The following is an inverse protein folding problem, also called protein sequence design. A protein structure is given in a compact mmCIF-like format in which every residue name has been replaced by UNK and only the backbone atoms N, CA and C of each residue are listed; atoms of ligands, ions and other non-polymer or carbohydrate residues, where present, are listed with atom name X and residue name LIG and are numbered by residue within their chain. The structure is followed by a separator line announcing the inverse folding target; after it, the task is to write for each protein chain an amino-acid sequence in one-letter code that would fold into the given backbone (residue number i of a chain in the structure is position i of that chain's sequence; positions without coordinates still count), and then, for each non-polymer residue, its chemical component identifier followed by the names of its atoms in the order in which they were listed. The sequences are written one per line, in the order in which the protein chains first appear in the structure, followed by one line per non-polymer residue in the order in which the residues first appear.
data_IF_483507682162
#
_entry.id   IF_483507682162
#
_cell.length_a   1.000
_cell.length_b   1.000
_cell.length_c   1.000
_cell.angle_alpha   90.00
_cell.angle_beta   90.00
_cell.angle_gamma   90.00
#
_symmetry.space_group_name_H-M   'P 1'
#
loop_
_entity.id
_entity.type
_entity.pdbx_description
1 polymer ?
#
# COMPACT_ATOMS: atom_id res chain seq x y z
N UNK A 1 -0.40 10.28 -7.10
CA UNK A 1 -1.26 11.52 -6.06
C UNK A 1 -1.98 10.49 -5.83
N UNK A 2 -2.29 10.34 -4.24
CA UNK A 2 -3.56 9.88 -3.61
C UNK A 2 -4.68 10.00 -3.96
N UNK A 3 -5.33 8.77 -4.32
CA UNK A 3 -6.79 8.57 -4.52
C UNK A 3 -7.61 9.92 -3.43
N UNK A 4 -8.20 10.69 -4.46
CA UNK A 4 -8.92 11.81 -3.75
C UNK A 4 -10.03 11.73 -2.13
N UNK A 5 -11.00 10.46 -2.64
CA UNK A 5 -11.52 9.43 -2.04
C UNK A 5 -11.18 8.73 -0.57
N UNK A 6 -9.58 8.62 -0.53
CA UNK A 6 -9.05 7.71 0.26
C UNK A 6 -8.85 8.76 1.91
N UNK A 7 -9.07 8.00 2.75
CA UNK A 7 -8.90 8.30 3.93
C UNK A 7 -8.01 8.54 4.84
N UNK A 8 -7.25 7.43 4.52
CA UNK A 8 -6.17 6.56 4.96
C UNK A 8 -5.09 6.08 3.86
N UNK A 9 -3.57 5.51 4.25
CA UNK A 9 -2.69 5.02 3.77
C UNK A 9 -2.14 3.99 4.08
N UNK A 10 -2.10 2.94 3.75
CA UNK A 10 -1.59 1.67 4.58
C UNK A 10 -0.74 1.09 3.40
N UNK A 11 -0.16 0.24 4.28
CA UNK A 11 1.42 -0.32 3.70
C UNK A 11 1.69 -1.69 4.58
N UNK A 12 2.43 -2.98 4.04
CA UNK A 12 2.93 -3.99 4.75
C UNK A 12 4.39 -3.49 5.55
N UNK A 13 4.43 -4.00 6.50
CA UNK A 13 5.42 -3.51 7.05
C UNK A 13 6.72 -4.64 6.58
N UNK A 14 7.81 -3.93 6.95
CA UNK A 14 8.63 -3.11 7.19
C UNK A 14 9.02 -1.88 6.11
N UNK A 15 9.50 -2.22 4.72
CA UNK A 15 9.37 -1.41 3.77
C UNK A 15 8.80 -0.15 3.48
N UNK A 16 7.04 -0.50 3.91
CA UNK A 16 6.26 0.69 3.26
C UNK A 16 5.71 1.51 4.79
N UNK A 17 6.51 0.98 6.49
CA UNK A 17 6.14 1.99 7.19
C UNK A 17 6.40 3.30 7.13
N UNK A 18 7.89 3.67 6.52
CA UNK A 18 8.31 5.37 6.57
C UNK A 18 7.70 5.81 5.28
N UNK A 19 7.06 5.08 4.35
CA UNK A 19 6.13 5.82 3.18
C UNK A 19 5.04 6.22 3.56
N UNK A 20 4.29 5.17 4.40
CA UNK A 20 2.97 5.59 4.91
C UNK A 20 3.05 6.34 5.79
N UNK A 21 3.95 6.75 6.88
CA UNK A 21 4.56 7.88 7.60
C UNK A 21 4.39 9.24 7.01
N UNK A 22 4.86 9.25 5.89
CA UNK A 22 5.59 10.39 4.95
C UNK A 22 4.34 10.92 4.45
N UNK A 23 3.95 9.93 3.74
CA UNK A 23 2.23 10.20 3.26
C UNK A 23 1.35 10.99 4.62
N UNK A 24 1.04 10.43 5.39
CA UNK A 24 0.42 11.44 6.62
C UNK A 24 0.81 12.46 6.65
N UNK A 25 2.64 12.77 7.20
CA UNK A 25 2.62 13.84 7.43
C UNK A 25 2.65 14.88 6.12
N UNK A 26 2.59 14.63 5.14
CA UNK A 26 3.03 15.82 3.91
C UNK A 26 2.00 15.58 3.68
N UNK A 27 0.70 15.09 3.83
CA UNK A 27 -0.75 15.04 3.44
C UNK A 27 -0.96 16.40 5.02
N UNK A 28 -1.14 15.72 5.57
CA UNK A 28 -1.25 16.74 7.07
C UNK A 28 -0.97 18.30 6.52
N UNK A 29 0.76 18.72 6.06
CA UNK A 29 0.90 20.07 6.07
C UNK A 29 0.18 20.50 4.55
N UNK A 30 -0.36 19.58 4.18
CA UNK A 30 -0.66 19.94 2.74
C UNK A 30 -2.51 20.22 2.80
N UNK A 31 -2.91 20.34 3.78
CA UNK A 31 -4.52 20.61 4.59
C UNK A 31 -5.13 19.05 4.66
N UNK A 32 -4.66 17.89 4.53
CA UNK A 32 -5.05 16.74 3.87
C UNK A 32 -5.07 15.42 5.04
N UNK A 33 -6.00 15.42 5.78
CA UNK A 33 -5.22 14.52 6.95
C UNK A 33 -6.03 12.90 6.32
N UNK A 34 -4.85 12.03 6.28
CA UNK A 34 -4.44 10.90 5.84
C UNK A 34 -3.83 9.95 6.99
N UNK A 35 -5.14 9.17 7.78
CA UNK A 35 -4.78 8.18 8.68
C UNK A 35 -3.68 6.97 8.29
N UNK A 36 -2.26 6.89 9.00
CA UNK A 36 -1.49 6.15 8.61
C UNK A 36 -1.93 4.70 9.40
N UNK A 37 -1.59 4.15 8.22
CA UNK A 37 -2.28 2.03 8.91
C UNK A 37 -1.26 1.47 8.60
N UNK A 38 -0.11 0.42 9.43
CA UNK A 38 0.66 -0.51 8.97
C UNK A 38 -0.31 -1.80 9.21
N UNK A 39 0.59 -2.59 8.31
CA UNK A 39 -0.22 -4.36 8.30
C UNK A 39 0.99 -5.05 8.65
N UNK A 40 0.88 -5.58 9.69
CA UNK A 40 1.92 -6.52 10.30
C UNK A 40 1.89 -7.77 9.60
N UNK A 41 3.08 -8.86 9.31
CA UNK A 41 3.01 -9.91 8.77
C UNK A 41 2.11 -11.20 9.14
N UNK A 42 2.34 -10.75 10.66
CA UNK A 42 1.49 -11.63 11.52
C UNK A 42 0.62 -11.28 12.50
N UNK A 43 -0.33 -11.95 13.20
CA UNK A 43 -1.47 -11.11 13.56
C UNK A 43 -1.06 -10.43 14.81
N UNK A 44 -1.76 -9.95 15.89
CA UNK A 44 -1.31 -10.11 17.62
C UNK A 44 -1.52 -11.26 17.75
N UNK A 45 -0.68 -11.01 19.36
CA UNK A 45 -0.51 -12.33 19.95
C UNK A 45 -1.77 -12.47 20.85
N UNK A 46 -2.14 -11.90 21.24
CA UNK A 46 -3.16 -11.93 22.29
C UNK A 46 -4.62 -10.80 22.09
N UNK A 47 -5.81 -11.90 21.78
CA UNK A 47 -6.81 -10.76 21.47
C UNK A 47 -7.65 -11.71 20.32
N UNK A 48 -8.49 -10.53 19.19
CA UNK A 48 -9.31 -10.67 18.49
C UNK A 48 -8.05 -10.77 16.38
N UNK A 49 -6.58 -10.99 17.30
CA UNK A 49 -6.24 -11.18 16.01
C UNK A 49 -5.94 -10.48 14.80
N UNK A 50 -5.82 -8.91 14.98
CA UNK A 50 -6.01 -7.63 14.15
C UNK A 50 -4.51 -8.11 13.49
N UNK A 51 -4.31 -7.36 12.27
CA UNK A 51 -2.99 -7.33 11.51
C UNK A 51 -3.13 -5.54 10.66
N UNK A 52 -3.95 -5.10 11.24
CA UNK A 52 -3.92 -3.56 11.13
C UNK A 52 -3.48 -2.98 12.42
N UNK A 53 -2.35 -2.25 12.25
CA UNK A 53 -2.26 -0.78 13.55
C UNK A 53 -2.29 0.77 12.94
N UNK A 54 -3.18 1.39 14.15
CA UNK A 54 -3.65 2.86 13.68
C UNK A 54 -4.94 3.11 13.70
N UNK A 55 -5.26 4.35 13.48
CA UNK A 55 -6.53 4.43 14.46
C UNK A 55 -7.94 3.47 13.73
N UNK A 56 -8.50 3.28 14.59
CA UNK A 56 -9.85 2.55 14.06
C UNK A 56 -10.96 3.71 13.32
N UNK A 57 -10.92 3.39 12.09
CA UNK A 57 -11.55 4.01 10.91
C UNK A 57 -13.38 3.29 10.90
N UNK A 58 -14.79 4.22 10.30
CA UNK A 58 -15.83 4.01 9.85
C UNK A 58 -15.53 2.88 9.06
N UNK A 59 -16.54 1.68 9.27
CA UNK A 59 -16.66 0.56 8.09
C UNK A 59 -16.55 1.34 6.65
N UNK A 60 -16.03 0.39 5.56
CA UNK A 60 -16.07 1.10 4.38
C UNK A 60 -15.13 1.80 3.88
N UNK A 61 -14.62 2.95 4.88
CA UNK A 61 -13.44 3.42 4.77
C UNK A 61 -12.82 3.27 3.65
N UNK A 62 -12.10 4.41 2.72
CA UNK A 62 -11.43 4.34 1.48
C UNK A 62 -9.84 4.70 1.94
N UNK A 63 -9.00 2.99 1.33
CA UNK A 63 -7.52 3.09 1.70
C UNK A 63 -6.73 3.35 0.58
N UNK A 64 -5.70 3.15 0.35
CA UNK A 64 -4.48 3.81 -0.67
C UNK A 64 -3.51 2.63 -0.27
N UNK A 65 -3.42 1.44 -0.77
CA UNK A 65 -2.74 0.44 -0.43
C UNK A 65 -1.13 1.21 -1.12
N UNK A 66 0.09 0.76 -0.30
CA UNK A 66 1.52 1.36 -0.81
C UNK A 66 2.31 0.45 -0.21
N UNK A 67 3.46 0.41 -0.97
CA UNK A 67 4.40 -0.89 -1.01
C UNK A 67 5.97 0.30 -1.28
N UNK A 68 7.30 -0.43 -0.77
CA UNK A 68 8.39 0.34 -1.70
C UNK A 68 8.58 -0.77 -3.02
N UNK A 69 8.58 -1.61 -2.90
CA UNK A 69 9.04 -2.42 -4.37
C UNK A 69 8.03 -3.84 -4.91
N UNK A 70 7.71 -3.61 -5.93
CA UNK A 70 6.87 -4.92 -6.06
C UNK A 70 7.60 -5.52 -7.33
N UNK A 71 7.26 -6.91 -6.46
CA UNK A 71 8.08 -7.96 -7.50
C UNK A 71 6.44 -9.10 -7.95
N UNK A 72 6.57 -10.06 -7.12
CA UNK A 72 4.83 -10.73 -7.44
C UNK A 72 3.96 -10.00 -6.92
N UNK A 73 3.46 -9.27 -6.54
CA UNK A 73 2.43 -8.77 -5.86
C UNK A 73 1.80 -9.32 -4.62
N UNK A 74 2.46 -10.33 -4.15
CA UNK A 74 2.31 -11.04 -3.30
C UNK A 74 1.47 -10.12 -1.70
N UNK A 75 2.59 -9.30 -1.58
CA UNK A 75 2.75 -7.94 -0.52
C UNK A 75 1.30 -7.78 -0.17
N UNK A 76 1.06 -7.14 -1.23
CA UNK A 76 -0.01 -6.14 -1.73
C UNK A 76 -0.84 -6.90 -1.90
N UNK A 77 -1.20 -8.13 -2.20
CA UNK A 77 -2.75 -9.15 -2.46
C UNK A 77 -3.13 -9.04 -0.88
N UNK A 78 -1.88 -9.91 -0.28
CA UNK A 78 -2.03 -9.68 1.30
C UNK A 78 -2.62 -8.89 2.17
N UNK A 79 -2.03 -7.28 1.66
CA UNK A 79 -2.67 -6.37 1.99
C UNK A 79 -4.00 -5.33 1.84
N UNK A 80 -4.18 -5.95 0.85
CA UNK A 80 -5.89 -5.83 0.44
C UNK A 80 -6.56 -6.41 1.24
N UNK A 81 -5.98 -7.98 0.89
CA UNK A 81 -7.65 -8.84 1.56
C UNK A 81 -7.63 -8.79 3.29
N UNK A 82 -6.76 -8.16 3.78
CA UNK A 82 -6.52 -8.11 5.42
C UNK A 82 -7.29 -6.71 6.07
N UNK A 83 -7.34 -5.73 4.69
CA UNK A 83 -7.85 -4.33 4.74
C UNK A 83 -9.55 -4.43 4.63
N UNK A 84 -9.63 -5.25 3.56
CA UNK A 84 -10.92 -6.20 3.18
C UNK A 84 -11.52 -7.00 4.65
N UNK A 85 -10.97 -7.48 5.33
CA UNK A 85 -11.21 -8.50 5.87
C UNK A 85 -11.27 -7.37 7.51
N UNK A 86 -11.11 -6.60 7.52
CA UNK A 86 -11.16 -5.28 8.62
C UNK A 86 -12.08 -4.21 8.47
N UNK A 87 -12.98 -4.42 7.04
CA UNK A 87 -13.91 -3.58 6.64
C UNK A 87 -13.60 -2.71 5.93
N UNK A 88 -12.10 -2.43 5.93
CA UNK A 88 -11.86 -1.20 5.02
C UNK A 88 -12.35 -1.40 3.30
N UNK A 89 -12.28 -0.29 2.43
CA UNK A 89 -12.14 -0.78 1.12
C UNK A 89 -11.09 -0.08 0.55
N UNK A 90 -10.18 -0.95 -0.08
CA UNK A 90 -8.55 -0.40 -0.41
C UNK A 90 -9.41 -0.23 -2.22
N UNK A 91 -8.81 0.96 -2.31
CA UNK A 91 -9.19 2.11 -3.74
C UNK A 91 -8.20 2.04 -4.70
N UNK A 92 -6.89 2.31 -3.91
CA UNK A 92 -5.57 2.36 -5.34
C UNK A 92 -4.72 1.26 -4.29
N UNK A 93 -3.44 0.93 -5.90
CA UNK A 93 -2.57 0.83 -5.11
C UNK A 93 -1.20 1.12 -5.94
N UNK A 94 -0.56 1.39 -4.96
CA UNK A 94 0.65 2.25 -5.52
C UNK A 94 2.36 1.29 -5.34
N UNK A 95 3.22 1.56 -5.87
CA UNK A 95 4.87 1.42 -5.49
C UNK A 95 5.44 2.74 -5.78
N UNK A 96 6.74 2.66 -5.17
CA UNK A 96 7.96 3.25 -5.86
C UNK A 96 8.17 2.59 -6.92
N UNK A 97 8.58 1.52 -6.64
CA UNK A 97 9.37 0.50 -8.09
C UNK A 97 8.61 -0.66 -8.24
N UNK A 98 8.08 -0.65 -9.62
CA UNK A 98 7.90 -2.22 -10.18
C UNK A 98 9.41 -2.69 -10.68
N UNK A 99 9.26 -3.93 -10.11
CA UNK A 99 10.42 -4.86 -10.81
C UNK A 99 9.95 -5.64 -11.91
N UNK A 100 8.49 -5.53 -12.54
CA UNK A 100 7.94 -6.08 -13.81
C UNK A 100 8.58 -7.63 -14.03
N UNK A 101 7.92 -8.37 -12.46
CA UNK A 101 8.03 -10.20 -12.19
C UNK A 101 6.81 -10.39 -12.41
N UNK A 102 5.90 -9.50 -12.58
CA UNK A 102 4.49 -10.72 -12.48
C UNK A 102 2.98 -9.67 -11.87
N UNK A 103 3.77 -8.84 -10.85
CA UNK A 103 3.00 -8.33 -9.87
C UNK A 103 2.22 -7.08 -10.29
N UNK A 104 1.77 -7.02 -11.22
CA UNK A 104 1.35 -5.99 -12.05
C UNK A 104 0.04 -6.78 -12.37
N UNK A 105 0.17 -7.94 -13.39
CA UNK A 105 -0.70 -8.62 -13.89
C UNK A 105 -1.49 -9.39 -12.75
N UNK A 106 -0.54 -10.17 -11.61
CA UNK A 106 -1.41 -10.73 -10.50
C UNK A 106 -2.27 -9.44 -10.08
N UNK A 107 -2.36 -8.24 -9.53
CA UNK A 107 -2.89 -7.12 -9.10
C UNK A 107 -4.77 -7.42 -9.99
N UNK A 108 -4.25 -7.21 -11.66
CA UNK A 108 -4.91 -6.81 -12.48
C UNK A 108 -6.38 -7.67 -12.43
N UNK A 109 -5.58 -8.95 -12.32
CA UNK A 109 -6.38 -10.11 -12.15
C UNK A 109 -6.91 -10.22 -10.89
N UNK A 110 -7.08 -9.16 -9.79
CA UNK A 110 -7.79 -9.30 -8.45
C UNK A 110 -8.58 -8.30 -8.67
N UNK A 111 -8.65 -7.68 -10.03
CA UNK A 111 -9.41 -6.25 -10.31
C UNK A 111 -8.94 -4.62 -9.47
N UNK A 112 -7.30 -4.95 -9.42
CA UNK A 112 -6.76 -3.78 -8.90
C UNK A 112 -5.22 -3.60 -9.84
N UNK A 113 -5.22 -1.88 -10.11
CA UNK A 113 -4.45 -1.68 -10.85
C UNK A 113 -3.16 -0.90 -10.49
N UNK A 114 -1.78 -1.26 -10.65
CA UNK A 114 -0.64 -0.94 -9.65
C UNK A 114 -0.53 0.46 -10.57
N UNK A 115 -0.32 1.46 -9.80
CA UNK A 115 0.48 2.29 -10.09
C UNK A 115 2.00 2.23 -9.51
N UNK A 116 2.90 2.68 -10.32
CA UNK A 116 4.65 3.06 -9.93
C UNK A 116 5.03 4.03 -10.20
N UNK A 117 6.10 4.72 -9.53
CA UNK A 117 6.90 5.78 -9.58
C UNK A 117 7.83 5.41 -10.90
N UNK A 118 8.30 4.27 -10.76
CA UNK A 118 9.56 3.88 -11.33
C UNK A 118 9.20 2.44 -11.88
N UNK A 119 9.56 1.58 -12.97
CA UNK A 119 9.72 0.36 -13.66
C UNK A 119 10.89 -0.20 -13.52
N UNK A 120 11.54 -1.40 -13.82
CA UNK A 120 13.12 -1.86 -13.74
C UNK A 120 13.74 -1.02 -14.89
N UNK A 121 13.17 -1.47 -15.89
CA UNK A 121 13.20 -0.45 -17.07
C UNK A 121 13.76 1.06 -17.12
N UNK A 122 13.05 2.00 -15.94
CA UNK A 122 13.55 3.03 -15.44
C UNK A 122 14.90 3.59 -15.18
N UNK A 123 15.49 2.21 -14.27
CA UNK A 123 16.37 2.26 -13.58
C UNK A 123 17.20 1.49 -14.25
N UNK A 124 16.99 0.71 -15.14
CA UNK A 124 18.71 0.53 -15.57
C UNK A 124 19.09 1.14 -16.77
N UNK A 125 20.19 1.69 -16.43
CA UNK A 125 21.58 2.66 -16.98
C UNK A 125 21.75 2.12 -18.37
N UNK A 126 21.47 2.54 -19.49
CA UNK A 126 22.15 1.90 -21.02
C UNK A 126 23.31 2.02 -20.35
N UNK A 127 24.03 1.17 -20.08
CA UNK A 127 25.71 0.65 -20.51
C UNK A 127 25.85 1.05 -21.70
N UNK A 128 26.17 2.13 -22.09
CA UNK A 128 26.76 2.56 -23.18
C UNK A 128 27.87 2.19 -23.98
N UNK A 129 28.27 2.00 -25.23
CA UNK A 129 29.46 0.99 -25.56
C UNK A 129 30.98 1.88 -24.76
#
# INVERSE_FOLDING_TARGET
MIDPEAVAVAGMTLGADPIVTAISIVGHLQGRDLSALIIRKEPKGHGTGKFVEGPTLPEGSKVAVVDDVVTTGSSLIKSIERLRGEGYRPVQVLAILDREEGGRERLEASGYSLKSLFTREDLLVRSGP
#
